data_IF_302042363740
#
_entry.id   IF_302042363740
#
_cell.length_a   1.000
_cell.length_b   1.000
_cell.length_c   1.000
_cell.angle_alpha   90.00
_cell.angle_beta   90.00
_cell.angle_gamma   90.00
#
_symmetry.space_group_name_H-M   'P 1'
#
loop_
_entity.id
_entity.type
_entity.pdbx_description
1 polymer ?
#
# COMPACT_ATOMS: atom_id res chain seq x y z
N UNK A 1 12.34 10.94 0.92
CA UNK A 1 11.28 10.50 -0.07
C UNK A 1 11.48 9.50 -0.93
N UNK A 2 12.50 9.85 -1.73
CA UNK A 2 12.85 8.59 -2.69
C UNK A 2 12.15 7.05 -2.41
N UNK A 3 12.71 6.87 -1.45
CA UNK A 3 11.94 5.00 -0.91
C UNK A 3 10.59 5.72 -0.90
N UNK A 4 10.07 6.00 -0.49
CA UNK A 4 8.05 5.87 -0.63
C UNK A 4 7.89 5.42 -1.80
N UNK A 5 8.13 6.48 -3.08
CA UNK A 5 7.83 6.67 -3.93
C UNK A 5 7.72 5.39 -4.88
N UNK A 6 8.83 4.68 -4.89
CA UNK A 6 9.34 3.25 -4.78
C UNK A 6 8.70 2.31 -4.22
N UNK A 7 8.11 2.28 -3.28
CA UNK A 7 7.11 1.72 -2.13
C UNK A 7 5.89 1.70 -3.62
N UNK A 8 5.23 3.16 -3.56
CA UNK A 8 4.07 3.43 -3.82
C UNK A 8 3.60 2.28 -5.36
N UNK A 9 5.06 2.75 -6.06
CA UNK A 9 5.25 2.28 -7.77
C UNK A 9 4.65 0.58 -7.46
N UNK A 10 5.85 0.08 -6.70
CA UNK A 10 5.70 -0.87 -6.16
C UNK A 10 4.15 -1.68 -6.30
N UNK A 11 3.37 -1.25 -4.97
CA UNK A 11 2.45 -1.71 -4.70
C UNK A 11 1.67 -1.53 -5.60
N UNK A 12 1.38 -0.39 -6.92
CA UNK A 12 0.00 -0.31 -7.89
C UNK A 12 0.95 -1.47 -9.02
N UNK A 13 1.75 -1.87 -8.95
CA UNK A 13 2.18 -2.93 -9.48
C UNK A 13 1.26 -4.28 -9.38
N UNK A 14 1.40 -4.27 -8.50
CA UNK A 14 1.07 -5.79 -7.78
C UNK A 14 -0.68 -5.54 -7.54
N UNK A 15 -0.98 -4.51 -7.45
CA UNK A 15 -2.48 -4.10 -7.55
C UNK A 15 -3.36 -3.75 -8.93
N UNK A 16 -2.28 -3.46 -9.67
CA UNK A 16 -3.14 -2.65 -11.26
C UNK A 16 -4.33 -2.96 -11.84
N UNK A 17 -4.23 -4.87 -11.67
CA UNK A 17 -5.30 -5.63 -12.37
C UNK A 17 -6.20 -6.19 -11.20
N UNK A 18 -5.75 -5.80 -10.07
CA UNK A 18 -7.08 -6.65 -9.44
C UNK A 18 -8.17 -6.36 -8.79
N UNK A 19 -8.61 -4.98 -9.37
CA UNK A 19 -9.81 -3.93 -8.85
C UNK A 19 -10.92 -4.31 -9.65
N UNK A 20 -11.12 -5.50 -10.36
CA UNK A 20 -11.98 -6.74 -11.39
C UNK A 20 -13.01 -6.96 -10.67
N UNK A 21 -12.51 -7.83 -9.28
CA UNK A 21 -12.72 -9.31 -8.76
C UNK A 21 -14.03 -9.15 -8.14
N UNK A 22 -14.15 -7.61 -7.58
CA UNK A 22 -15.36 -7.47 -6.77
C UNK A 22 -16.87 -7.42 -7.59
N UNK A 23 -16.52 -6.81 -8.83
CA UNK A 23 -17.27 -6.06 -9.73
C UNK A 23 -17.97 -7.36 -10.63
N UNK A 24 -17.29 -8.63 -10.19
CA UNK A 24 -17.71 -9.73 -11.28
C UNK A 24 -18.27 -10.88 -10.54
N UNK A 25 -18.68 -10.67 -9.35
CA UNK A 25 -19.14 -11.50 -8.02
C UNK A 25 -20.44 -12.67 -8.91
N UNK A 26 -20.52 -13.30 -9.82
CA UNK A 26 -21.71 -13.39 -10.75
C UNK A 26 -21.45 -14.83 -12.11
N UNK A 27 -20.15 -14.59 -12.27
CA UNK A 27 -19.67 -14.96 -13.39
C UNK A 27 -19.09 -16.61 -13.38
N UNK A 28 -19.06 -17.09 -14.45
CA UNK A 28 -18.48 -18.41 -14.42
C UNK A 28 -17.00 -19.01 -13.57
N UNK A 29 -17.13 -20.09 -12.88
CA UNK A 29 -16.44 -20.72 -11.85
C UNK A 29 -14.57 -21.09 -12.30
N UNK A 30 -14.66 -21.12 -13.90
CA UNK A 30 -12.88 -20.68 -13.97
C UNK A 30 -12.42 -19.30 -13.84
N UNK A 31 -13.41 -17.92 -13.90
CA UNK A 31 -13.18 -16.91 -14.07
C UNK A 31 -12.91 -16.80 -12.07
N UNK A 32 -13.85 -17.21 -11.55
CA UNK A 32 -13.68 -16.65 -10.21
C UNK A 32 -12.02 -17.11 -9.87
N UNK A 33 -11.94 -18.45 -9.82
CA UNK A 33 -10.93 -19.17 -9.50
C UNK A 33 -9.42 -18.64 -10.41
N UNK A 34 -9.20 -18.40 -11.10
CA UNK A 34 -8.60 -17.41 -12.25
C UNK A 34 -8.02 -15.69 -11.44
N UNK A 35 -9.12 -15.42 -10.43
CA UNK A 35 -9.26 -13.92 -9.82
C UNK A 35 -8.54 -14.37 -8.42
N UNK A 36 -9.23 -15.86 -7.75
CA UNK A 36 -8.55 -15.94 -6.31
C UNK A 36 -6.83 -16.24 -6.49
N UNK A 37 -6.81 -16.99 -7.72
CA UNK A 37 -5.24 -17.26 -8.04
C UNK A 37 -4.19 -15.61 -8.01
N UNK A 38 -4.74 -14.56 -8.56
CA UNK A 38 -4.25 -13.50 -9.49
C UNK A 38 -3.90 -12.84 -7.80
N UNK A 39 -4.86 -12.83 -7.17
CA UNK A 39 -5.45 -12.19 -5.72
C UNK A 39 -4.06 -12.88 -4.85
N UNK A 40 -3.94 -14.04 -4.72
CA UNK A 40 -2.96 -14.35 -4.03
C UNK A 40 -1.49 -14.84 -4.02
N UNK A 41 -1.49 -14.38 -5.44
CA UNK A 41 -0.03 -14.03 -5.90
C UNK A 41 0.33 -12.92 -5.56
N UNK A 42 -0.72 -11.48 -5.43
CA UNK A 42 -0.40 -10.36 -5.22
C UNK A 42 -0.19 -10.55 -3.79
N UNK A 43 -1.04 -11.51 -2.88
CA UNK A 43 -0.82 -11.24 -1.65
C UNK A 43 0.41 -11.58 -1.29
N UNK A 44 1.09 -13.13 -1.72
CA UNK A 44 2.52 -13.55 -2.03
C UNK A 44 3.81 -12.55 -2.07
N UNK A 45 3.35 -11.60 -3.40
CA UNK A 45 4.32 -10.94 -3.54
C UNK A 45 4.06 -9.32 -2.33
N UNK A 46 3.75 -8.66 -2.15
CA UNK A 46 3.05 -7.95 -0.83
C UNK A 46 3.87 -8.16 0.30
N UNK A 47 3.61 -10.22 0.84
CA UNK A 47 4.63 -10.78 2.22
C UNK A 47 5.53 -10.27 1.67
N UNK A 48 6.38 -11.13 0.39
CA UNK A 48 7.70 -11.04 0.07
C UNK A 48 8.29 -9.51 0.40
N UNK A 49 7.61 -8.72 -0.26
CA UNK A 49 8.47 -7.49 -0.78
C UNK A 49 8.16 -6.70 1.17
N UNK A 50 7.07 -6.96 1.71
CA UNK A 50 7.58 -6.46 3.42
C UNK A 50 8.38 -7.15 4.09
N UNK A 51 8.58 -8.39 3.82
CA UNK A 51 9.12 -8.80 4.73
C UNK A 51 10.81 -8.61 4.35
N UNK A 52 11.22 -7.92 3.39
CA UNK A 52 12.46 -7.20 2.64
C UNK A 52 12.52 -5.55 2.75
N UNK A 53 11.75 -5.15 3.11
CA UNK A 53 11.34 -3.62 3.38
C UNK A 53 10.79 -3.70 4.88
N UNK A 54 11.61 -3.59 5.91
CA UNK A 54 11.45 -3.16 6.89
C UNK A 54 10.73 -2.10 7.50
N UNK A 55 11.25 -0.82 6.83
CA UNK A 55 10.78 0.52 6.62
C UNK A 55 9.21 0.61 6.05
N UNK A 56 8.61 -0.34 5.13
CA UNK A 56 7.15 -0.13 4.50
C UNK A 56 6.65 -1.12 5.62
N UNK A 57 6.93 -2.29 6.03
CA UNK A 57 6.18 -3.36 7.24
C UNK A 57 5.86 -2.22 8.52
N UNK A 58 6.78 -1.69 8.62
CA UNK A 58 6.73 -0.77 9.77
C UNK A 58 5.68 0.43 9.45
N UNK A 59 5.84 1.09 8.94
CA UNK A 59 4.34 1.81 7.90
C UNK A 59 2.96 1.14 8.12
N UNK A 60 3.12 -0.18 7.35
CA UNK A 60 1.60 -0.91 7.11
C UNK A 60 1.27 -1.38 8.55
N UNK A 61 2.28 -1.76 9.52
CA UNK A 61 2.01 -1.57 10.74
C UNK A 61 0.97 -0.04 11.52
N UNK A 62 1.46 0.46 11.24
CA UNK A 62 1.44 1.98 11.48
C UNK A 62 0.15 2.24 10.89
N UNK A 63 -0.06 2.06 9.93
CA UNK A 63 -1.16 2.33 9.32
C UNK A 63 -2.39 1.35 9.71
N UNK A 64 -2.40 0.22 10.26
CA UNK A 64 -3.22 -0.11 11.23
C UNK A 64 -3.51 0.36 12.44
N UNK A 65 -2.55 1.18 12.94
CA UNK A 65 -2.95 1.70 14.33
C UNK A 65 -2.27 0.48 15.48
N UNK A 66 -1.13 -0.25 14.98
CA UNK A 66 -0.58 -1.42 15.45
C UNK A 66 -1.26 -2.91 15.80
N UNK A 67 -2.42 -2.62 14.96
CA UNK A 67 -3.59 -4.06 14.85
C UNK A 67 -2.58 -5.24 14.15
N UNK A 68 -2.26 -6.36 15.29
CA UNK A 68 -1.63 -7.25 13.82
C UNK A 68 -2.81 -8.30 13.23
N UNK A 69 -4.10 -8.33 14.03
CA UNK A 69 -4.47 -8.86 12.85
C UNK A 69 -5.27 -8.34 11.50
N UNK A 70 -5.31 -7.04 12.12
CA UNK A 70 -5.55 -5.94 10.58
C UNK A 70 -4.31 -6.14 9.81
N UNK A 71 -3.01 -6.15 10.13
CA UNK A 71 -2.30 -6.50 9.65
C UNK A 71 -1.94 -7.52 8.16
N UNK A 72 -2.07 -8.96 8.98
CA UNK A 72 -2.13 -9.74 8.63
C UNK A 72 -3.58 -10.04 7.46
N UNK A 73 -4.72 -9.32 8.03
CA UNK A 73 -5.63 -9.69 6.98
C UNK A 73 -5.12 -8.69 5.50
N UNK A 74 -4.57 -7.65 5.75
CA UNK A 74 -4.02 -7.27 4.65
C UNK A 74 -3.25 -8.33 3.16
N UNK A 75 -2.71 -8.90 3.98
CA UNK A 75 -1.84 -9.96 3.27
C UNK A 75 -2.67 -11.36 2.93
N UNK A 76 -4.09 -11.14 3.01
CA UNK A 76 -4.97 -11.86 2.42
C UNK A 76 -5.25 -12.32 1.42
N UNK A 77 -5.97 -13.02 -0.11
CA UNK A 77 -6.17 -12.49 -1.09
C UNK A 77 -7.45 -11.54 -1.07
N UNK A 78 -8.69 -12.17 -0.18
CA UNK A 78 -9.52 -11.18 0.39
C UNK A 78 -9.50 -9.78 0.34
N UNK A 79 -8.31 -9.21 0.81
CA UNK A 79 -8.17 -7.76 1.23
C UNK A 79 -7.14 -6.95 0.55
N UNK A 80 -6.13 -8.07 -0.23
CA UNK A 80 -4.97 -7.55 -0.47
C UNK A 80 -4.98 -6.30 -1.56
N UNK A 81 -6.13 -6.01 -2.39
CA UNK A 81 -6.44 -5.59 -3.28
C UNK A 81 -6.95 -3.91 -2.63
N UNK A 82 -7.60 -4.21 -1.82
CA UNK A 82 -8.44 -2.98 -0.98
C UNK A 82 -7.58 -2.33 0.03
N UNK A 83 -6.79 -3.05 0.30
CA UNK A 83 -6.18 -2.47 1.41
C UNK A 83 -4.33 -2.29 0.97
N UNK A 84 -4.40 -2.60 -0.23
CA UNK A 84 -3.14 -1.96 -0.41
C UNK A 84 -3.33 -0.99 -0.50
N UNK A 85 -4.31 -0.66 -1.94
CA UNK A 85 -5.30 0.97 -2.07
C UNK A 85 -5.08 1.76 -1.06
N UNK A 86 -5.78 1.84 -0.05
CA UNK A 86 -6.24 2.47 1.16
C UNK A 86 -4.34 2.75 1.87
N UNK A 87 -3.91 1.45 1.68
CA UNK A 87 -2.10 1.94 1.90
C UNK A 87 -1.54 2.86 1.23
N UNK A 88 -1.22 2.87 -0.01
CA UNK A 88 -0.64 3.98 -0.99
C UNK A 88 -1.50 5.20 -0.55
N UNK A 89 -2.54 5.48 -0.43
CA UNK A 89 -2.94 6.83 -0.30
C UNK A 89 -2.40 7.57 0.71
N UNK A 90 -2.33 6.27 2.16
CA UNK A 90 -1.92 7.05 3.44
C UNK A 90 -0.60 7.42 3.50
N UNK A 91 0.80 6.75 2.14
CA UNK A 91 2.12 6.75 2.17
C UNK A 91 2.11 8.23 1.12
N UNK A 92 1.08 8.14 0.26
CA UNK A 92 0.75 9.56 -0.33
C UNK A 92 0.56 10.64 0.93
N UNK A 93 -0.19 10.72 1.86
CA UNK A 93 -0.57 11.66 2.50
C UNK A 93 0.82 12.28 3.56
N UNK A 94 1.61 10.85 4.00
CA UNK A 94 3.02 11.19 4.12
C UNK A 94 4.12 11.88 3.88
N UNK A 95 4.20 11.56 2.38
CA UNK A 95 5.00 12.63 1.31
C UNK A 95 4.35 14.04 1.26
N UNK A 96 3.33 14.12 1.64
CA UNK A 96 2.70 15.38 1.23
C UNK A 96 2.78 16.18 2.67
N UNK A 97 2.63 15.43 3.61
CA UNK A 97 2.68 16.02 4.97
C UNK A 97 4.46 16.53 5.08
N UNK A 98 5.76 15.64 4.84
CA UNK A 98 6.81 15.33 4.71
C UNK A 98 6.90 17.24 3.90
N UNK A 99 6.86 17.13 2.41
CA UNK A 99 7.29 18.23 1.99
C UNK A 99 6.37 19.39 2.35
N UNK A 100 5.15 19.56 2.99
CA UNK A 100 4.66 20.53 3.90
C UNK A 100 5.66 21.17 4.88
N UNK A 101 6.27 20.35 5.66
CA UNK A 101 7.12 20.67 7.05
C UNK A 101 8.28 21.32 6.56
N UNK A 102 9.13 20.91 5.25
CA UNK A 102 10.36 21.25 4.74
C UNK A 102 9.99 22.86 4.20
N UNK A 103 8.97 22.78 3.57
CA UNK A 103 8.24 24.24 3.13
C UNK A 103 8.86 25.47 4.24
N UNK A 104 8.15 24.66 5.17
CA UNK A 104 7.80 26.11 6.78
C UNK A 104 9.34 26.50 7.46
N UNK A 105 10.02 24.71 7.44
CA UNK A 105 10.75 25.15 8.07
C UNK A 105 12.30 26.31 6.93
N UNK A 106 12.55 25.95 5.58
CA UNK A 106 12.89 27.33 4.83
C UNK A 106 12.64 28.32 4.74
N UNK A 107 11.38 28.95 4.85
CA UNK A 107 10.62 29.79 4.97
C UNK A 107 10.96 30.85 6.63
N UNK A 108 11.17 29.99 7.85
CA UNK A 108 11.51 30.80 9.25
C UNK A 108 12.95 31.48 8.98
N UNK A 109 14.10 30.56 7.82
CA UNK A 109 15.27 31.22 7.84
C UNK A 109 15.48 32.13 6.95
N UNK A 110 15.04 33.17 6.41
CA UNK A 110 15.03 33.81 5.41
C UNK A 110 15.09 35.00 6.23
N UNK A 111 14.74 35.22 7.32
CA UNK A 111 14.19 36.88 7.98
C UNK A 111 14.94 37.42 9.37
N UNK A 112 16.35 36.91 9.01
CA UNK A 112 17.12 37.69 10.10
C UNK A 112 18.39 37.91 9.74
N UNK A 113 18.15 38.86 8.26
CA UNK A 113 19.40 39.70 7.88
C UNK A 113 19.15 41.30 7.86
#
# INVERSE_FOLDING_TARGET
MENLEKHITYLKSITRDLSDHLARNGRNKSIRDTETSKLSHAADLLERYLNNNKELSDLLWEHHGGNDYAYQETLTWQYVARDTARFIEFLKEKIATAESKHEKEAGENSNDE
#
